data_IF_565455306636
#
_entry.id   IF_565455306636
#
_cell.length_a   1.000
_cell.length_b   1.000
_cell.length_c   1.000
_cell.angle_alpha   90.00
_cell.angle_beta   90.00
_cell.angle_gamma   90.00
#
_symmetry.space_group_name_H-M   'P 1'
#
loop_
_entity.id
_entity.type
_entity.pdbx_description
1 polymer ?
#
# COMPACT_ATOMS: atom_id res chain seq x y z
N UNK A 1 5.77 -1.99 2.79
CA UNK A 1 4.73 -2.38 3.56
C UNK A 1 5.15 -1.46 4.92
N UNK A 2 6.29 -2.03 5.72
CA UNK A 2 6.98 -1.76 6.83
C UNK A 2 7.03 -0.08 7.43
N UNK A 3 7.53 0.61 6.41
CA UNK A 3 7.57 1.87 6.30
C UNK A 3 6.43 2.73 6.90
N UNK A 4 5.05 1.97 6.01
CA UNK A 4 3.81 2.69 6.18
C UNK A 4 3.00 2.72 7.17
N UNK A 5 3.31 1.57 8.19
CA UNK A 5 2.31 0.97 9.12
C UNK A 5 3.36 1.87 9.79
N UNK A 6 4.51 2.16 9.93
CA UNK A 6 5.18 3.31 11.10
C UNK A 6 4.74 4.38 10.75
N UNK A 7 4.82 5.16 9.57
CA UNK A 7 3.66 6.38 9.47
C UNK A 7 2.80 6.31 9.94
N UNK A 8 1.85 5.35 9.41
CA UNK A 8 0.37 5.42 10.15
C UNK A 8 0.59 5.57 11.87
N UNK A 9 1.38 4.60 12.25
CA UNK A 9 1.63 4.70 13.51
C UNK A 9 1.50 5.80 14.20
N UNK A 10 2.89 6.29 13.58
CA UNK A 10 2.79 8.02 13.96
C UNK A 10 1.92 9.37 13.89
N UNK A 11 1.45 9.01 12.85
CA UNK A 11 -0.18 9.60 12.36
C UNK A 11 -0.89 9.58 13.78
N UNK A 12 -1.56 8.19 14.10
CA UNK A 12 -2.31 8.00 15.12
C UNK A 12 -1.94 8.66 16.73
N UNK A 13 -0.56 8.24 16.75
CA UNK A 13 0.15 8.84 18.29
C UNK A 13 -0.24 10.68 17.90
N UNK A 14 0.05 10.89 16.72
CA UNK A 14 0.20 12.57 16.81
C UNK A 14 -1.29 13.05 17.06
N UNK A 15 -2.37 12.53 16.25
CA UNK A 15 -3.73 12.92 16.83
C UNK A 15 -4.03 12.33 18.06
N UNK A 16 -3.64 11.55 19.23
CA UNK A 16 -3.79 11.36 20.47
C UNK A 16 -3.09 12.47 20.81
N UNK A 17 -1.08 12.85 20.43
CA UNK A 17 -1.22 13.66 21.34
C UNK A 17 -1.18 15.13 20.83
N UNK A 18 -2.65 15.32 20.79
CA UNK A 18 -3.30 17.11 20.07
C UNK A 18 -2.43 17.64 19.07
N UNK A 19 -1.29 16.92 18.27
CA UNK A 19 -0.71 18.24 17.22
C UNK A 19 -1.46 19.01 16.21
N UNK A 20 -0.74 19.80 15.71
CA UNK A 20 -1.75 20.92 14.78
C UNK A 20 -2.27 20.20 13.67
N UNK A 21 -3.41 20.78 13.37
CA UNK A 21 -3.97 19.96 12.30
C UNK A 21 -2.74 20.18 10.69
N UNK A 22 -2.27 21.53 10.77
CA UNK A 22 -0.82 21.57 10.06
C UNK A 22 0.36 20.67 9.48
N UNK A 23 0.56 19.93 10.35
CA UNK A 23 1.62 18.99 11.18
C UNK A 23 1.01 17.40 10.58
N UNK A 24 -0.52 17.40 11.21
CA UNK A 24 -1.07 15.96 11.01
C UNK A 24 -1.15 15.82 9.48
N UNK A 25 -1.68 17.15 8.63
CA UNK A 25 -1.83 16.67 7.34
C UNK A 25 -0.44 16.95 6.38
N UNK A 26 0.47 17.49 6.81
CA UNK A 26 2.20 16.97 6.75
C UNK A 26 2.57 15.60 6.53
N UNK A 27 1.76 14.95 7.52
CA UNK A 27 2.17 13.98 7.73
C UNK A 27 1.48 12.88 7.19
N UNK A 28 0.07 13.36 6.96
CA UNK A 28 -0.77 12.29 6.20
C UNK A 28 -0.33 12.51 4.57
N UNK A 29 0.04 13.75 4.17
CA UNK A 29 0.38 14.13 2.92
C UNK A 29 1.59 13.39 2.42
N UNK A 30 2.64 12.99 3.12
CA UNK A 30 3.79 12.59 3.24
C UNK A 30 4.02 10.85 3.15
N UNK A 31 2.34 10.16 3.96
CA UNK A 31 2.21 8.96 3.97
C UNK A 31 1.47 8.72 2.42
N UNK A 32 0.21 9.48 2.18
CA UNK A 32 -0.20 9.16 0.74
C UNK A 32 0.93 9.20 -0.11
N UNK A 33 1.56 9.78 0.14
CA UNK A 33 3.07 10.04 -1.47
C UNK A 33 3.90 8.68 -1.08
N UNK A 34 4.27 8.46 -0.10
CA UNK A 34 5.07 7.18 0.10
C UNK A 34 4.48 6.30 -0.27
N UNK A 35 2.86 5.87 0.14
CA UNK A 35 2.09 5.10 -0.37
C UNK A 35 2.24 4.95 -2.37
N UNK A 36 1.62 6.21 -2.81
CA UNK A 36 1.74 6.41 -4.08
C UNK A 36 3.08 5.54 -4.88
N UNK A 37 4.61 6.01 -4.34
CA UNK A 37 5.22 5.82 -4.95
C UNK A 37 6.06 4.31 -4.35
N UNK A 38 5.57 4.01 -3.87
CA UNK A 38 5.46 2.33 -3.57
C UNK A 38 4.68 1.49 -4.12
N UNK A 39 3.67 1.70 -4.19
CA UNK A 39 2.46 1.46 -5.53
C UNK A 39 2.96 1.41 -6.54
N UNK A 40 4.05 2.35 -7.11
CA UNK A 40 4.36 2.63 -8.65
C UNK A 40 5.70 2.03 -8.63
N UNK A 41 5.57 1.32 -8.12
CA UNK A 41 7.29 0.49 -8.13
C UNK A 41 6.54 -0.99 -8.87
N UNK A 42 7.18 -0.81 -10.25
CA UNK A 42 6.80 -2.02 -11.16
C UNK A 42 6.82 -3.16 -10.30
N UNK A 43 6.14 -3.78 -10.32
CA UNK A 43 5.70 -5.41 -10.06
C UNK A 43 6.84 -6.30 -10.90
N UNK A 44 7.77 -6.84 -10.75
CA UNK A 44 8.57 -7.72 -11.80
C UNK A 44 7.69 -8.74 -12.73
N UNK A 45 7.78 -8.57 -13.50
CA UNK A 45 6.98 -8.47 -14.87
C UNK A 45 7.39 -10.41 -14.97
N UNK A 46 6.78 -11.33 -14.81
CA UNK A 46 6.97 -12.55 -15.22
C UNK A 46 6.97 -12.75 -16.20
N UNK A 47 7.27 -12.21 -17.88
CA UNK A 47 7.59 -12.34 -18.64
C UNK A 47 9.33 -12.96 -18.38
N UNK A 48 9.51 -14.31 -19.20
CA UNK A 48 10.48 -15.05 -18.99
C UNK A 48 11.07 -15.61 -18.05
N UNK A 49 10.01 -16.27 -17.18
CA UNK A 49 10.00 -17.60 -16.09
C UNK A 49 9.34 -18.60 -16.78
N UNK A 50 10.13 -19.77 -16.89
CA UNK A 50 10.15 -21.12 -17.86
C UNK A 50 8.88 -21.94 -16.72
N UNK A 51 8.86 -21.53 -15.51
CA UNK A 51 7.47 -21.99 -14.76
C UNK A 51 6.35 -21.47 -14.20
N UNK A 52 5.84 -20.22 -15.14
CA UNK A 52 4.61 -19.43 -15.27
C UNK A 52 3.43 -20.03 -15.25
N UNK A 53 2.72 -20.50 -14.73
CA UNK A 53 1.42 -21.07 -14.87
C UNK A 53 0.25 -19.95 -15.03
N UNK A 54 -0.90 -20.54 -15.56
CA UNK A 54 -1.95 -19.64 -16.25
C UNK A 54 -2.49 -19.00 -14.70
N UNK A 55 -2.58 -19.91 -13.94
CA UNK A 55 -2.98 -19.41 -11.98
C UNK A 55 -1.93 -18.25 -12.17
N UNK A 56 -0.77 -18.32 -11.70
CA UNK A 56 0.57 -17.55 -11.50
C UNK A 56 0.09 -15.74 -12.18
N UNK A 57 -0.17 -15.86 -13.50
CA UNK A 57 -0.34 -15.31 -14.25
C UNK A 57 -2.02 -14.02 -14.13
N UNK A 58 -2.93 -15.06 -13.38
CA UNK A 58 -4.34 -14.13 -13.18
C UNK A 58 -3.98 -14.01 -11.57
N UNK A 59 -3.22 -14.15 -10.74
CA UNK A 59 -3.28 -14.15 -9.71
C UNK A 59 -2.20 -12.83 -9.53
N UNK A 60 -1.37 -12.48 -10.37
CA UNK A 60 -0.39 -11.38 -10.33
C UNK A 60 -1.43 -10.25 -11.55
N UNK A 61 -2.23 -10.34 -12.23
CA UNK A 61 -3.17 -9.75 -12.70
C UNK A 61 -4.23 -9.34 -11.41
N UNK A 62 -4.70 -10.12 -10.63
CA UNK A 62 -5.25 -9.52 -9.80
C UNK A 62 -4.56 -8.85 -9.12
N UNK A 63 -3.40 -9.02 -8.50
CA UNK A 63 -2.97 -7.91 -7.38
C UNK A 63 -2.41 -6.87 -7.73
N UNK A 64 -2.09 -6.52 -9.48
CA UNK A 64 -1.33 -5.37 -10.00
C UNK A 64 -3.06 -4.50 -10.07
N UNK A 65 -4.12 -5.01 -10.70
CA UNK A 65 -5.20 -4.27 -10.65
C UNK A 65 -5.22 -3.93 -8.76
N UNK A 66 -5.67 -4.73 -8.01
CA UNK A 66 -5.97 -3.97 -6.84
C UNK A 66 -4.54 -2.94 -6.59
N UNK A 67 -3.51 -3.30 -6.65
CA UNK A 67 -2.13 -2.05 -6.28
C UNK A 67 -2.93 -1.09 -7.43
N UNK A 68 -3.11 -0.73 -8.42
CA UNK A 68 -3.75 -0.17 -9.05
C UNK A 68 -5.25 1.08 -8.56
N UNK A 69 -6.01 -0.23 -7.98
CA UNK A 69 -6.80 0.69 -7.22
C UNK A 69 -6.83 1.39 -6.41
N UNK A 70 -6.05 1.00 -5.64
CA UNK A 70 -5.53 1.55 -4.59
C UNK A 70 -4.90 3.02 -4.64
N UNK A 71 -3.92 2.50 -5.42
CA UNK A 71 -2.95 3.78 -6.00
C UNK A 71 -3.99 4.94 -6.60
N UNK A 72 -5.16 4.64 -6.92
CA UNK A 72 -5.86 5.79 -8.01
C UNK A 72 -7.11 6.28 -6.53
N UNK A 73 -7.20 5.57 -5.84
CA UNK A 73 -7.76 5.93 -4.21
C UNK A 73 -7.12 6.89 -3.69
N UNK A 74 -5.65 6.50 -2.98
CA UNK A 74 -4.63 7.53 -2.69
C UNK A 74 -4.56 8.50 -3.60
N UNK A 75 -4.42 8.83 -4.57
CA UNK A 75 -4.52 10.03 -5.92
C UNK A 75 -5.49 10.77 -5.09
N UNK A 76 -6.80 10.49 -5.10
CA UNK A 76 -7.94 11.14 -5.00
C UNK A 76 -8.15 11.45 -3.64
N UNK A 77 -7.91 10.79 -2.44
CA UNK A 77 -8.03 11.10 -1.17
C UNK A 77 -6.66 11.96 -0.81
N UNK A 78 -5.11 12.24 -1.78
CA UNK A 78 -3.95 12.94 -1.30
C UNK A 78 -4.74 14.59 -1.71
N UNK A 79 -5.85 14.77 -3.22
CA UNK A 79 -6.38 16.10 -3.81
C UNK A 79 -7.23 15.95 -3.24
N UNK A 80 -8.34 15.54 -2.53
CA UNK A 80 -9.40 16.27 -1.38
C UNK A 80 -8.81 16.40 -0.35
N UNK A 81 -9.32 17.37 0.20
CA UNK A 81 -9.16 17.87 1.70
C UNK A 81 -10.28 17.53 2.51
N UNK A 82 -9.89 16.15 2.72
CA UNK A 82 -10.20 15.45 3.35
C UNK A 82 -9.36 15.39 5.18
N UNK A 83 -10.48 15.62 6.10
CA UNK A 83 -10.10 15.64 7.13
C UNK A 83 -8.46 14.34 7.57
N UNK A 84 -7.45 14.11 8.37
CA UNK A 84 -6.20 13.23 8.76
C UNK A 84 -7.24 12.53 9.41
N UNK A 85 -8.62 12.41 10.39
CA UNK A 85 -9.69 11.28 10.53
C UNK A 85 -10.16 10.74 10.10
N UNK A 86 -10.67 11.53 8.83
CA UNK A 86 -11.44 10.69 8.27
C UNK A 86 -10.83 9.69 7.07
N UNK A 87 -9.40 10.22 6.80
CA UNK A 87 -8.41 9.73 5.81
C UNK A 87 -7.96 8.41 7.01
N UNK A 88 -7.76 8.49 7.92
CA UNK A 88 -7.19 7.45 9.00
C UNK A 88 -7.66 5.92 8.20
N UNK A 89 -9.10 5.61 8.65
CA UNK A 89 -9.47 4.38 7.89
C UNK A 89 -9.19 3.86 6.72
N UNK A 90 -8.87 4.69 5.93
CA UNK A 90 -9.02 4.63 4.12
C UNK A 90 -7.61 3.81 4.02
N UNK A 91 -6.57 4.81 4.75
CA UNK A 91 -5.69 4.00 4.72
C UNK A 91 -5.00 2.73 5.40
N UNK A 92 -5.83 2.70 6.31
CA UNK A 92 -6.07 1.13 7.19
C UNK A 92 -6.28 0.14 6.08
N UNK A 93 -6.99 0.36 5.84
CA UNK A 93 -7.91 -0.76 4.61
C UNK A 93 -6.78 -0.25 3.49
N UNK A 94 -6.72 0.52 3.00
CA UNK A 94 -5.32 0.23 1.71
C UNK A 94 -4.16 -0.79 2.40
N UNK A 95 -3.93 -0.20 3.95
CA UNK A 95 -2.65 -1.17 4.41
C UNK A 95 -2.69 -2.28 4.44
N UNK A 96 -4.02 -3.24 4.93
CA UNK A 96 -4.86 -4.28 5.11
C UNK A 96 -4.40 -5.14 3.81
N UNK A 97 -5.05 -4.39 3.05
CA UNK A 97 -5.48 -5.12 1.82
C UNK A 97 -4.02 -5.35 0.75
N UNK A 98 -3.11 -4.42 0.96
CA UNK A 98 -1.69 -5.02 0.61
C UNK A 98 -0.66 -5.25 1.44
N UNK A 99 -1.21 -5.63 3.11
CA UNK A 99 -0.91 -6.87 3.74
C UNK A 99 -1.31 -7.81 3.20
N UNK A 100 -2.93 -8.13 2.69
CA UNK A 100 -3.88 -9.07 2.72
C UNK A 100 -2.81 -9.88 0.94
N UNK A 101 -2.31 -8.53 0.14
CA UNK A 101 -2.03 -9.30 -1.06
C UNK A 101 -0.58 -9.81 -0.67
N UNK A 102 0.26 -9.64 0.10
CA UNK A 102 1.36 -9.89 0.42
C UNK A 102 1.32 -11.33 0.99
N UNK A 103 0.30 -11.27 1.88
CA UNK A 103 0.05 -13.16 2.32
C UNK A 103 -1.06 -13.86 1.84
N UNK A 104 0.07 -14.47 1.06
CA UNK A 104 -0.78 -15.56 0.57
C UNK A 104 -1.26 -16.66 1.04
N UNK A 105 -2.75 -17.45 0.51
CA UNK A 105 -3.04 -18.53 1.43
C UNK A 105 -2.68 -19.68 0.27
N UNK A 106 -1.75 -19.73 -0.41
CA UNK A 106 -1.48 -21.23 -1.12
C UNK A 106 -0.09 -21.30 -1.00
N UNK A 107 0.52 -22.74 -0.77
CA UNK A 107 1.74 -23.43 -0.49
C UNK A 107 2.25 -23.38 -2.19
N UNK A 108 2.50 -22.73 -3.33
CA UNK A 108 2.45 -22.82 -4.02
C UNK A 108 3.05 -21.53 -5.07
N UNK A 109 3.65 -20.99 -4.16
CA UNK A 109 5.05 -20.10 -5.25
C UNK A 109 5.75 -19.11 -3.94
N UNK A 110 7.34 -19.62 -4.03
CA UNK A 110 7.80 -18.89 -2.86
C UNK A 110 8.61 -18.16 -3.63
N UNK A 111 8.57 -17.06 -2.69
CA UNK A 111 9.26 -16.09 -1.92
C UNK A 111 10.57 -14.79 -3.31
N UNK A 112 9.41 -14.58 -3.96
CA UNK A 112 9.58 -13.25 -4.87
C UNK A 112 8.97 -11.56 -4.64
N UNK A 113 7.64 -11.68 -4.05
CA UNK A 113 6.71 -10.79 -3.63
C UNK A 113 7.15 -10.14 -2.57
N UNK A 114 7.74 -10.83 -1.31
CA UNK A 114 8.09 -10.19 -0.10
C UNK A 114 9.42 -9.90 -0.11
N UNK A 115 10.24 -10.09 -1.31
CA UNK A 115 11.76 -9.91 -1.15
C UNK A 115 11.74 -8.13 -1.93
N UNK A 116 10.56 -7.79 -2.90
CA UNK A 116 10.50 -6.55 -3.33
C UNK A 116 10.06 -4.91 -2.29
N UNK A 117 9.00 -5.52 -1.29
CA UNK A 117 8.88 -4.76 -0.65
C UNK A 117 9.18 -4.33 0.70
N UNK A 118 10.28 -5.30 0.67
CA UNK A 118 11.03 -4.87 2.36
C UNK A 118 12.45 -4.33 1.91
N UNK A 119 12.52 -4.09 0.47
CA UNK A 119 13.87 -2.99 0.34
C UNK A 119 13.71 -1.62 1.35
#
# INVERSE_FOLDING_TARGET
IVKLQANLTALKSGIQAKMAEDQLAQIRLKLIDELIVDLSKELPRLEGKQNVTVLDTQILKLRVKSLHQIQETAIRVRNEDMDVKATLPDIEDWLDKLIQLTEEPQNSMPDVFIWMIRG
#
